data_IF_678301166495
#
_entry.id   IF_678301166495
#
_cell.length_a   1.000
_cell.length_b   1.000
_cell.length_c   1.000
_cell.angle_alpha   90.00
_cell.angle_beta   90.00
_cell.angle_gamma   90.00
#
_symmetry.space_group_name_H-M   'P 1'
#
loop_
_entity.id
_entity.type
_entity.pdbx_description
1 polymer ?
#
# COMPACT_ATOMS: atom_id res chain seq x y z
N UNK A 1 -12.49 -10.61 23.68
CA UNK A 1 -10.78 -10.43 23.23
C UNK A 1 -11.06 -9.42 21.94
N UNK A 2 -10.54 -7.93 22.22
CA UNK A 2 -11.01 -7.13 20.95
C UNK A 2 -9.36 -7.27 20.15
N UNK A 3 -10.60 -7.85 19.08
CA UNK A 3 -9.97 -7.54 17.46
C UNK A 3 -10.13 -6.32 17.21
N UNK A 4 -9.14 -5.56 17.46
CA UNK A 4 -9.31 -3.89 16.71
C UNK A 4 -8.80 -4.10 15.04
N UNK A 5 -9.30 -4.39 13.97
CA UNK A 5 -9.21 -4.20 12.96
C UNK A 5 -8.65 -2.52 12.26
N UNK A 6 -9.02 -2.10 12.87
CA UNK A 6 -8.49 -0.30 12.57
C UNK A 6 -6.94 -0.86 12.76
N UNK A 7 -6.39 -0.77 14.08
CA UNK A 7 -4.93 -0.99 14.22
C UNK A 7 -4.53 -2.03 12.88
N UNK A 8 -4.59 -3.14 13.32
CA UNK A 8 -4.36 -4.35 12.25
C UNK A 8 -3.81 -3.74 10.75
N UNK A 9 -5.05 -2.88 10.30
CA UNK A 9 -4.85 -2.57 8.88
C UNK A 9 -4.29 -1.39 8.52
N UNK A 10 -4.45 -0.29 9.45
CA UNK A 10 -3.45 0.89 9.16
C UNK A 10 -2.03 0.53 9.55
N UNK A 11 -1.59 -0.21 10.60
CA UNK A 11 -0.26 -0.82 10.55
C UNK A 11 0.24 -1.41 9.51
N UNK A 12 -1.05 -2.21 8.99
CA UNK A 12 -0.43 -2.99 7.69
C UNK A 12 -0.23 -1.94 6.40
N UNK A 13 -1.17 -1.41 6.41
CA UNK A 13 -0.73 -0.37 5.48
C UNK A 13 0.90 0.54 5.60
N UNK A 14 0.49 1.12 6.88
CA UNK A 14 1.76 1.59 6.70
C UNK A 14 3.19 0.65 6.88
N UNK A 15 3.42 -0.34 7.05
CA UNK A 15 4.73 -1.11 6.54
C UNK A 15 4.54 -1.21 5.26
N UNK A 16 3.40 -1.66 4.58
CA UNK A 16 3.76 -2.23 3.48
C UNK A 16 4.12 -0.96 1.86
N UNK A 17 3.38 0.65 2.83
CA UNK A 17 4.25 1.59 2.26
C UNK A 17 5.77 1.73 2.38
N UNK A 18 6.40 1.27 3.61
CA UNK A 18 7.56 1.32 3.26
C UNK A 18 8.58 0.23 2.53
N UNK A 19 8.03 -1.19 2.49
CA UNK A 19 8.15 -1.66 1.71
C UNK A 19 8.37 -1.35 0.03
N UNK A 20 7.33 -0.58 -0.47
CA UNK A 20 7.14 -0.31 -1.19
C UNK A 20 8.29 0.73 -1.80
N UNK A 21 8.61 1.73 -1.16
CA UNK A 21 9.41 2.74 -1.06
C UNK A 21 11.32 1.73 -1.68
N UNK A 22 11.12 0.38 -1.00
CA UNK A 22 12.06 0.25 -0.54
C UNK A 22 12.24 -0.97 -2.12
N UNK A 23 11.22 -1.68 -2.39
CA UNK A 23 11.01 -2.59 -3.90
C UNK A 23 10.86 -1.93 -4.45
N UNK A 24 9.87 -1.21 -4.80
CA UNK A 24 9.65 -0.57 -6.14
C UNK A 24 9.95 0.69 -6.54
N UNK A 25 11.18 0.89 -5.86
CA UNK A 25 11.88 2.37 -6.03
C UNK A 25 12.02 2.91 -7.34
N UNK A 26 12.69 1.68 -7.93
CA UNK A 26 12.83 2.55 -9.47
C UNK A 26 11.71 2.87 -10.53
N UNK A 27 10.47 2.16 -9.91
CA UNK A 27 8.84 2.42 -10.48
C UNK A 27 8.01 3.65 -9.66
N UNK A 28 8.80 4.16 -8.76
CA UNK A 28 8.23 4.92 -8.39
C UNK A 28 8.68 6.89 -9.68
N UNK A 29 7.55 7.53 -9.14
CA UNK A 29 7.31 8.14 -10.41
C UNK A 29 8.67 9.24 -10.81
N UNK A 30 9.01 9.47 -9.17
CA UNK A 30 10.15 10.56 -8.75
C UNK A 30 10.76 9.93 -8.31
N UNK A 31 12.18 10.35 -7.80
CA UNK A 31 13.39 9.56 -6.79
C UNK A 31 13.16 9.86 -5.68
N UNK A 32 12.48 11.01 -5.07
CA UNK A 32 12.72 11.93 -3.71
C UNK A 32 11.18 12.77 -3.70
N UNK A 33 11.50 13.06 -2.55
CA UNK A 33 9.85 14.46 -2.20
C UNK A 33 8.96 13.27 -1.57
N UNK A 34 7.81 14.40 -1.13
CA UNK A 34 6.00 13.72 -0.86
C UNK A 34 5.49 12.96 -2.00
N UNK A 35 5.27 12.08 -1.59
CA UNK A 35 4.42 11.15 -2.61
C UNK A 35 2.91 11.06 -1.64
N UNK A 36 2.19 10.89 -2.63
CA UNK A 36 0.51 10.67 -2.29
C UNK A 36 0.43 9.09 -2.26
N UNK A 37 -0.64 8.90 -1.94
CA UNK A 37 -0.80 7.62 -1.91
C UNK A 37 -1.33 6.95 -3.70
N UNK A 38 -2.04 7.49 -4.33
CA UNK A 38 -2.26 7.59 -6.05
C UNK A 38 -0.99 7.50 -6.59
N UNK A 39 0.24 8.12 -6.44
CA UNK A 39 1.53 8.17 -6.87
C UNK A 39 2.23 6.36 -7.10
N UNK A 40 1.11 5.67 -5.63
CA UNK A 40 1.74 4.23 -5.67
C UNK A 40 0.67 3.08 -6.40
N UNK A 41 -0.16 3.90 -7.12
CA UNK A 41 -1.40 3.13 -7.37
C UNK A 41 -1.11 2.81 -8.47
N UNK A 42 -0.18 3.22 -9.61
CA UNK A 42 -0.01 2.91 -10.79
C UNK A 42 1.76 2.46 -10.83
N UNK A 43 2.07 1.16 -11.45
CA UNK A 43 3.06 0.52 -11.26
C UNK A 43 3.94 -0.21 -10.10
N UNK A 44 3.18 0.02 -9.20
CA UNK A 44 4.09 -0.38 -7.66
C UNK A 44 3.34 -1.78 -7.16
N UNK A 45 3.77 -2.85 -6.93
CA UNK A 45 3.10 -4.03 -6.21
C UNK A 45 2.74 -3.77 -4.78
N UNK A 46 2.51 -2.62 -4.60
CA UNK A 46 1.61 -2.66 -3.05
C UNK A 46 0.28 -3.38 -2.97
N UNK A 47 -0.56 -3.32 -3.90
CA UNK A 47 -1.85 -3.96 -4.20
C UNK A 47 -1.67 -5.49 -3.57
N UNK A 48 -0.91 -5.98 -4.45
CA UNK A 48 -0.16 -7.27 -4.29
C UNK A 48 -0.30 -7.64 -2.70
N UNK A 49 0.39 -6.53 -2.12
CA UNK A 49 0.88 -6.70 -1.25
C UNK A 49 0.22 -6.72 -0.05
N UNK A 50 -0.88 -5.93 -0.20
CA UNK A 50 -2.09 -5.72 0.57
C UNK A 50 -3.18 -6.51 0.73
N UNK A 51 -3.29 -7.22 -0.56
CA UNK A 51 -4.03 -8.62 -0.51
C UNK A 51 -3.51 -10.02 0.27
N UNK A 52 -1.82 -10.43 0.00
CA UNK A 52 -1.84 -11.01 0.55
C UNK A 52 -1.75 -11.08 2.29
N UNK A 53 -2.02 -9.90 2.82
CA UNK A 53 -2.33 -9.63 4.25
C UNK A 53 -3.35 -9.24 4.40
N UNK A 54 -4.58 -9.63 3.71
CA UNK A 54 -6.15 -9.86 4.36
C UNK A 54 -6.85 -8.43 3.57
N UNK A 55 -6.04 -7.65 2.78
CA UNK A 55 -6.28 -6.46 2.72
C UNK A 55 -6.82 -6.27 1.22
N UNK A 56 -8.10 -6.77 0.79
CA UNK A 56 -8.70 -6.14 -0.71
C UNK A 56 -8.59 -5.05 -1.23
N UNK A 57 -8.43 -4.68 -2.07
CA UNK A 57 -9.06 -3.41 -2.72
C UNK A 57 -9.55 -3.63 -3.83
N UNK A 58 -11.14 -3.56 -4.45
CA UNK A 58 -11.53 -3.35 -5.83
C UNK A 58 -11.78 -2.24 -6.11
N UNK A 59 -11.70 -1.60 -7.84
CA UNK A 59 -12.43 -1.09 -8.15
C UNK A 59 -14.22 -1.58 -8.33
N UNK A 60 -14.69 -0.51 -8.03
CA UNK A 60 -16.17 -0.91 -8.09
C UNK A 60 -17.17 0.03 -9.22
N UNK A 61 -17.32 -0.58 -10.40
CA UNK A 61 -18.10 0.39 -11.09
C UNK A 61 -19.67 0.48 -11.12
N UNK A 62 -20.37 1.70 -11.18
CA UNK A 62 -20.85 2.19 -10.90
C UNK A 62 -22.22 1.85 -12.09
#
# INVERSE_FOLDING_TARGET
SGFDPGYRATSTCLVQSGITLIKDFDKLPEKGGVFTPGALFDGTGIFDRLKAHDLNIEVVNE
#
